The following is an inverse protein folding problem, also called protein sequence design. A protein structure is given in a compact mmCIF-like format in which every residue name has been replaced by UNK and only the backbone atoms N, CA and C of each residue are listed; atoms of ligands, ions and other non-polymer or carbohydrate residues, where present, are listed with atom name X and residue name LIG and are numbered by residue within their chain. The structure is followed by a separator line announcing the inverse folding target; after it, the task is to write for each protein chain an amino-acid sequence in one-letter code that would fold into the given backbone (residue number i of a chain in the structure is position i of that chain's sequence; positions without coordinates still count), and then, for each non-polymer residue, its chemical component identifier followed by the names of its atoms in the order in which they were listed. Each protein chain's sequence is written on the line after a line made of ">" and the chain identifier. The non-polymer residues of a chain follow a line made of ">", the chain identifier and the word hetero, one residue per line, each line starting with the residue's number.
data_IF_957789084464
#
_entry.id   IF_957789084464
#
_cell.length_a   1.000
_cell.length_b   1.000
_cell.length_c   1.000
_cell.angle_alpha   90.00
_cell.angle_beta   90.00
_cell.angle_gamma   90.00
#
_symmetry.space_group_name_H-M   'P 1'
#
loop_
_entity.id
_entity.type
_entity.pdbx_description
1 polymer ?
#
# COMPACT_ATOMS: atom_id res chain seq x y z
N UNK A 1 -10.75 -16.98 12.46
CA UNK A 1 -10.50 -15.79 11.55
C UNK A 1 -11.76 -15.20 11.37
N UNK A 2 -11.51 -13.45 11.52
CA UNK A 2 -12.94 -12.65 11.15
C UNK A 2 -12.82 -12.79 10.17
N UNK A 3 -14.01 -12.71 9.62
CA UNK A 3 -14.51 -12.58 7.70
C UNK A 3 -14.13 -11.36 7.29
N UNK A 4 -13.03 -11.48 6.67
CA UNK A 4 -12.12 -10.09 6.03
C UNK A 4 -13.16 -9.64 4.62
N UNK A 5 -13.51 -8.24 4.65
CA UNK A 5 -14.16 -7.77 3.36
C UNK A 5 -13.50 -7.80 1.99
N UNK A 6 -13.40 -8.76 1.25
CA UNK A 6 -12.82 -8.74 0.25
C UNK A 6 -13.57 -8.81 -1.16
N UNK A 7 -13.48 -8.01 -2.07
CA UNK A 7 -13.47 -8.59 -3.52
C UNK A 7 -12.27 -8.24 -3.94
N UNK A 8 -11.65 -9.15 -5.27
CA UNK A 8 -10.72 -8.87 -6.09
C UNK A 8 -10.87 -8.01 -7.06
N UNK A 9 -11.71 -7.23 -7.33
CA UNK A 9 -12.77 -5.87 -7.81
C UNK A 9 -11.92 -4.81 -7.22
N UNK A 10 -12.08 -4.68 -5.85
CA UNK A 10 -11.31 -3.48 -5.48
C UNK A 10 -9.99 -3.23 -4.98
N UNK A 11 -8.91 -4.25 -5.88
CA UNK A 11 -7.96 -4.13 -5.42
C UNK A 11 -7.22 -4.09 -6.73
N UNK A 12 -5.59 -3.25 -7.17
CA UNK A 12 -4.71 -3.04 -8.31
C UNK A 12 -3.47 -3.19 -7.71
N UNK A 13 -2.58 -3.40 -8.84
CA UNK A 13 -1.03 -3.96 -8.72
C UNK A 13 -0.33 -2.59 -7.38
N UNK A 14 -0.02 -3.12 -6.74
CA UNK A 14 1.00 -2.10 -5.98
C UNK A 14 2.10 -1.57 -6.67
N UNK A 15 2.12 -0.73 -7.60
CA UNK A 15 3.13 0.30 -8.44
C UNK A 15 4.08 0.88 -7.43
N UNK A 16 4.98 0.09 -6.39
CA UNK A 16 5.90 1.06 -5.48
C UNK A 16 7.08 1.13 -5.92
N UNK A 17 7.72 2.66 -6.74
CA UNK A 17 8.78 2.18 -7.31
C UNK A 17 10.02 2.01 -6.74
N UNK A 18 10.91 1.03 -6.97
CA UNK A 18 12.18 0.87 -5.93
C UNK A 18 11.73 0.36 -4.65
N UNK A 19 10.27 0.09 -3.94
CA UNK A 19 9.99 -0.54 -2.89
C UNK A 19 10.33 0.75 -1.79
N UNK A 20 10.19 2.23 -2.54
CA UNK A 20 10.21 3.11 -1.31
C UNK A 20 9.86 3.12 -0.11
N UNK A 21 8.26 2.51 -0.41
CA UNK A 21 7.54 3.23 0.48
C UNK A 21 7.44 1.33 1.70
N UNK A 22 7.71 0.25 0.95
CA UNK A 22 8.43 -1.02 2.26
C UNK A 22 9.86 -0.91 2.96
N UNK A 23 10.47 0.05 2.01
CA UNK A 23 11.54 0.64 2.85
C UNK A 23 11.64 1.68 3.88
N UNK A 24 11.16 2.69 3.21
CA UNK A 24 10.96 4.02 4.32
C UNK A 24 10.00 4.33 5.27
N UNK A 25 8.60 3.29 5.05
CA UNK A 25 7.82 3.44 5.97
C UNK A 25 7.46 1.45 6.61
N UNK A 26 7.99 1.23 6.31
CA UNK A 26 8.00 -1.03 6.94
C UNK A 26 6.70 -1.40 6.33
N UNK A 27 6.14 -1.12 5.32
CA UNK A 27 4.91 -1.36 5.02
C UNK A 27 4.86 -2.78 4.83
N UNK A 28 4.08 -4.16 5.21
CA UNK A 28 4.25 -5.02 5.34
C UNK A 28 2.63 -5.68 4.55
N UNK A 29 2.16 -6.90 4.46
CA UNK A 29 1.23 -7.17 3.92
C UNK A 29 0.19 -7.51 5.40
N UNK A 30 -1.22 -6.67 5.03
CA UNK A 30 -1.88 -6.32 6.15
C UNK A 30 -2.49 -7.86 6.82
N UNK A 31 -1.98 -8.69 6.01
CA UNK A 31 -2.62 -9.94 6.87
C UNK A 31 -1.80 -11.00 7.55
N UNK A 32 -0.46 -11.01 7.07
CA UNK A 32 0.74 -11.77 7.06
C UNK A 32 2.20 -11.03 7.84
N UNK A 33 1.96 -10.03 7.43
CA UNK A 33 3.35 -9.17 7.51
C UNK A 33 4.58 -9.42 7.05
N UNK A 34 4.14 -10.29 5.54
CA UNK A 34 5.35 -10.38 4.62
C UNK A 34 5.68 -8.93 3.94
N UNK A 35 6.71 -8.73 3.50
CA UNK A 35 7.25 -7.40 3.32
C UNK A 35 6.83 -7.33 1.60
N UNK A 36 7.03 -8.55 0.56
CA UNK A 36 6.81 -8.16 -0.82
C UNK A 36 5.15 -7.98 -0.97
N UNK A 37 5.23 -6.77 -1.48
CA UNK A 37 3.41 -6.48 -1.16
C UNK A 37 3.53 -6.28 -2.66
N UNK A 38 2.60 -7.01 -3.78
CA UNK A 38 1.72 -7.17 -4.78
C UNK A 38 0.31 -6.28 -5.10
N UNK A 39 -0.56 -6.12 -3.85
CA UNK A 39 -1.69 -5.84 -4.60
C UNK A 39 -1.63 -4.57 -3.59
N UNK A 40 -3.03 -3.24 -3.90
CA UNK A 40 -3.46 -2.65 -2.65
C UNK A 40 -5.02 -2.15 -3.25
N UNK A 41 -5.91 -1.55 -2.27
CA UNK A 41 -6.79 -1.23 -2.57
C UNK A 41 -7.22 -0.46 -3.55
N UNK A 42 -8.23 -0.25 -4.23
CA UNK A 42 -7.99 0.73 -5.42
C UNK A 42 -8.05 1.93 -5.25
N UNK A 43 -8.89 2.40 -4.10
CA UNK A 43 -8.83 4.15 -3.47
C UNK A 43 -8.04 4.35 -2.81
N UNK A 44 -6.91 3.61 -2.66
CA UNK A 44 -5.40 4.43 -2.38
C UNK A 44 -4.44 5.48 -2.84
N UNK A 45 -4.13 6.24 -1.86
CA UNK A 45 -2.78 7.28 -2.93
C UNK A 45 -2.22 6.14 -3.87
N UNK A 46 -1.25 7.27 -4.58
CA UNK A 46 -0.15 7.03 -5.26
C UNK A 46 0.60 6.55 -4.53
N UNK A 47 1.24 5.31 -4.41
CA UNK A 47 3.16 5.02 -4.04
C UNK A 47 4.02 6.13 -4.03
N UNK A 48 4.55 6.34 -2.89
CA UNK A 48 5.39 7.28 -3.04
C UNK A 48 6.59 6.78 -4.01
N UNK A 49 7.28 5.81 -4.25
CA UNK A 49 8.28 5.46 -5.07
C UNK A 49 7.79 6.21 -6.84
N UNK A 50 6.36 6.06 -6.73
CA UNK A 50 5.73 6.24 -8.51
C UNK A 50 6.07 7.46 -8.40
N UNK A 51 5.31 8.09 -7.00
CA UNK A 51 5.37 9.94 -7.22
C UNK A 51 6.44 10.42 -7.23
N UNK A 52 7.51 10.00 -6.75
CA UNK A 52 8.92 10.68 -6.47
C UNK A 52 9.66 10.24 -8.32
N UNK A 53 9.29 9.29 -8.74
CA UNK A 53 9.40 9.07 -10.18
C UNK A 53 8.99 9.81 -11.09
N UNK A 54 7.72 9.70 -10.87
CA UNK A 54 7.09 10.89 -12.10
C UNK A 54 7.46 12.96 -11.78
N UNK A 55 8.03 12.75 -10.82
CA UNK A 55 8.29 14.20 -10.44
C UNK A 55 9.82 14.80 -10.90
N UNK A 56 10.16 13.39 -11.07
CA UNK A 56 11.34 13.95 -12.43
C UNK A 56 12.83 14.64 -11.31
N UNK A 57 13.60 13.86 -10.39
CA UNK A 57 15.10 14.41 -9.86
C UNK A 57 15.06 15.70 -9.91
N UNK A 58 14.26 16.97 -9.93
CA UNK A 58 14.40 18.14 -9.69
C UNK A 58 13.62 18.51 -8.28
N UNK A 59 13.70 17.48 -7.21
CA UNK A 59 13.87 17.65 -5.63
C UNK A 59 14.74 18.00 -5.18
N UNK A 60 14.66 18.76 -3.70
CA UNK A 60 16.19 18.61 -2.99
C UNK A 60 15.17 17.73 -1.83
N UNK A 61 15.88 17.53 -1.07
CA UNK A 61 16.24 16.36 -0.02
C UNK A 61 14.72 16.81 0.50
N UNK A 62 14.93 18.31 1.16
CA UNK A 62 13.58 18.98 2.03
C UNK A 62 12.22 18.64 1.47
N UNK A 63 12.52 18.97 0.14
CA UNK A 63 11.17 18.38 -0.61
C UNK A 63 10.53 16.83 -0.95
N UNK A 64 11.85 16.09 -0.73
CA UNK A 64 11.18 14.73 -0.58
C UNK A 64 10.69 14.33 0.93
N UNK A 65 11.44 15.09 1.86
CA UNK A 65 11.22 14.55 3.17
C UNK A 65 9.19 15.21 2.97
N UNK A 66 9.29 16.37 2.92
CA UNK A 66 8.29 17.45 2.74
C UNK A 66 6.76 16.22 2.25
N UNK A 67 7.15 15.69 1.20
CA UNK A 67 6.32 15.06 0.15
C UNK A 67 5.96 13.74 1.10
N UNK A 68 7.40 12.79 1.30
CA UNK A 68 6.95 11.67 2.43
C UNK A 68 6.36 11.84 3.84
N UNK A 69 6.45 13.15 4.08
CA UNK A 69 5.55 13.18 5.41
C UNK A 69 3.94 13.60 5.27
N UNK A 70 3.76 13.78 3.69
CA UNK A 70 2.59 14.21 3.39
C UNK A 70 1.77 13.18 3.40
N UNK A 71 2.20 12.41 2.13
CA UNK A 71 1.64 11.09 1.97
C UNK A 71 1.80 9.90 2.98
N UNK A 72 2.76 10.01 4.04
CA UNK A 72 2.94 9.08 5.06
C UNK A 72 1.24 9.11 5.91
N UNK A 73 0.83 10.11 6.28
CA UNK A 73 -0.20 10.36 6.52
C UNK A 73 -1.16 10.15 6.08
N UNK A 74 -1.54 9.90 4.80
CA UNK A 74 -2.38 9.51 3.69
C UNK A 74 -2.57 7.99 3.92
N UNK A 75 -1.79 7.61 4.03
CA UNK A 75 -1.45 5.72 3.63
C UNK A 75 -2.12 5.47 5.17
N UNK A 76 -1.14 5.68 6.62
CA UNK A 76 -1.64 5.76 8.12
C UNK A 76 -2.99 5.75 8.13
N UNK A 77 -4.07 6.63 8.02
CA UNK A 77 -5.70 7.07 7.78
C UNK A 77 -5.83 6.31 6.78
N UNK A 78 -5.50 5.48 5.33
CA UNK A 78 -6.50 4.50 4.93
C UNK A 78 -6.40 3.01 5.77
N UNK A 79 -5.30 3.19 6.04
CA UNK A 79 -4.46 1.90 6.77
C UNK A 79 -6.08 1.48 7.76
N UNK A 80 -5.65 2.65 8.71
CA UNK A 80 -6.69 2.84 10.00
C UNK A 80 -8.14 2.59 9.82
N UNK A 81 -8.34 3.36 8.69
CA UNK A 81 -9.96 2.87 8.26
C UNK A 81 -10.35 1.87 7.29
N UNK A 82 -9.58 1.23 6.79
CA UNK A 82 -9.59 -0.26 6.30
C UNK A 82 -9.88 -1.40 7.45
N UNK A 83 -8.86 -1.46 8.00
CA UNK A 83 -9.00 -2.29 9.64
C UNK A 83 -9.96 -1.94 10.07
N UNK A 84 -10.35 -1.06 10.94
CA UNK A 84 -11.79 -0.95 11.20
C UNK A 84 -12.75 -1.31 10.35
N UNK A 85 -12.54 -1.74 9.28
CA UNK A 85 -13.70 -2.29 8.79
C UNK A 85 -13.55 -3.72 7.86
N UNK A 86 -12.58 -4.06 8.45
CA UNK A 86 -11.86 -5.48 8.17
C UNK A 86 -11.69 -5.86 6.42
N UNK A 87 -10.85 -4.49 6.10
CA UNK A 87 -10.35 -4.58 4.61
C UNK A 87 -8.92 -4.82 5.08
N UNK A 88 -8.37 -5.66 4.20
CA UNK A 88 -7.02 -5.71 3.97
C UNK A 88 -6.40 -4.55 3.34
N UNK A 89 -5.48 -3.90 3.35
CA UNK A 89 -5.11 -2.64 2.77
C UNK A 89 -3.89 -3.16 1.45
N UNK A 90 -3.26 -3.81 1.63
CA UNK A 90 -1.71 -4.22 1.22
C UNK A 90 -2.07 -5.91 1.30
N UNK A 91 -1.74 -6.82 0.18
CA UNK A 91 -1.67 -7.56 0.03
C UNK A 91 -0.10 -8.22 -0.85
N UNK A 92 0.26 -9.33 -0.33
CA UNK A 92 1.36 -10.17 -0.82
C UNK A 92 0.38 -10.90 -1.58
N UNK A 93 1.27 -11.59 -2.71
CA UNK A 93 0.88 -12.39 -3.62
C UNK A 93 0.22 -13.55 -3.00
N UNK A 94 0.55 -14.45 -1.75
CA UNK A 94 0.01 -15.71 -1.69
C UNK A 94 -1.74 -14.95 -1.03
N UNK A 95 -1.00 -14.39 -0.08
CA UNK A 95 -2.46 -13.96 0.49
C UNK A 95 -3.75 -13.12 -0.65
N UNK A 96 -3.64 -12.68 -1.78
CA UNK A 96 -4.39 -12.40 -2.69
C UNK A 96 -4.88 -13.65 -3.44
N UNK A 97 -3.71 -14.83 -3.69
CA UNK A 97 -4.43 -15.76 -4.24
C UNK A 97 -5.25 -16.91 -3.51
N UNK A 98 -4.87 -17.03 -1.78
CA UNK A 98 -6.00 -17.55 -1.11
C UNK A 98 -7.62 -16.65 -0.38
N UNK A 99 -7.02 -15.74 -1.12
CA UNK A 99 -8.28 -15.23 -0.58
C UNK A 99 -9.03 -14.95 -2.13
N UNK A 100 -8.42 -14.82 -3.56
CA UNK A 100 -9.60 -15.09 -4.48
C UNK A 100 -10.03 -16.38 -4.60
N UNK A 101 -9.24 -17.50 -4.56
CA UNK A 101 -9.80 -18.49 -4.50
C UNK A 101 -11.11 -18.74 -3.33
N UNK A 102 -11.41 -18.41 -2.90
CA UNK A 102 -12.37 -18.30 -2.05
C UNK A 102 -13.50 -17.47 -2.24
N UNK A 103 -13.37 -16.42 -3.83
CA UNK A 103 -14.67 -15.74 -4.30
C UNK A 103 -15.50 -16.18 -5.10
#
# INVERSE_FOLDING_TARGET
>A
MSKINFSSNNYKKFNDYNYVMSQAFGITCSLCDEQEIEFVVKNSPTPLGRLLKDKNCNLTDKEVEKIAKEEIIKWESLEEQNFNNDIATFLCWECWNNLTEKE
#
